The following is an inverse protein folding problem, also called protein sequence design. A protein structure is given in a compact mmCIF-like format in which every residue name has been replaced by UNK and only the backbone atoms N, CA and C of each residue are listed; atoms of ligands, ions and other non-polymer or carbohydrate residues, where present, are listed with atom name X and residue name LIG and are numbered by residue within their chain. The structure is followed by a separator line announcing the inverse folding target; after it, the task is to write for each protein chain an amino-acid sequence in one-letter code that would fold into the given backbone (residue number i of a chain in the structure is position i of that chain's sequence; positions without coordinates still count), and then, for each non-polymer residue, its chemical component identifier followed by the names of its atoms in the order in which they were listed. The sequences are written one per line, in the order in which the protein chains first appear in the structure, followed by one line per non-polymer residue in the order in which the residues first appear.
data_IF_216200438016
#
_entry.id   IF_216200438016
#
_cell.length_a   1.000
_cell.length_b   1.000
_cell.length_c   1.000
_cell.angle_alpha   90.00
_cell.angle_beta   90.00
_cell.angle_gamma   90.00
#
_symmetry.space_group_name_H-M   'P 1'
#
loop_
_entity.id
_entity.type
_entity.pdbx_description
1 polymer ?
#
# COMPACT_ATOMS: atom_id res chain seq x y z
N UNK A 1 -16.32 6.07 -3.05
CA UNK A 1 -17.14 5.51 -3.70
C UNK A 1 -18.14 4.54 -3.59
N UNK A 2 -17.48 3.70 -2.60
CA UNK A 2 -18.36 2.76 -2.40
C UNK A 2 -18.81 2.16 -0.90
N UNK A 3 -18.76 3.44 -0.17
CA UNK A 3 -19.37 3.99 1.36
C UNK A 3 -18.28 3.28 2.21
N UNK A 4 -17.24 2.88 2.01
CA UNK A 4 -16.34 2.38 3.06
C UNK A 4 -15.18 3.44 3.91
N UNK A 5 -15.24 3.83 4.82
CA UNK A 5 -14.43 4.31 5.75
C UNK A 5 -12.77 3.91 5.34
N UNK A 6 -12.19 5.09 4.54
CA UNK A 6 -10.67 4.33 4.13
C UNK A 6 -9.52 4.95 4.74
N UNK A 7 -8.65 4.50 5.71
CA UNK A 7 -7.82 4.70 5.87
C UNK A 7 -6.15 4.87 5.01
N UNK A 8 -5.59 5.77 4.63
CA UNK A 8 -4.03 5.63 3.38
C UNK A 8 -3.23 6.42 4.29
N UNK A 9 -2.17 5.43 4.37
CA UNK A 9 -0.39 5.84 4.89
C UNK A 9 -0.03 5.76 3.43
N UNK A 10 0.97 7.15 3.71
CA UNK A 10 1.87 7.16 2.29
C UNK A 10 2.96 8.02 2.95
N UNK A 11 4.37 7.47 2.61
CA UNK A 11 5.06 8.56 2.49
C UNK A 11 6.31 8.59 1.42
N UNK A 12 7.09 9.57 0.72
CA UNK A 12 7.14 10.90 2.10
C UNK A 12 6.06 11.85 1.73
N UNK A 13 6.29 12.91 2.88
CA UNK A 13 5.04 14.11 2.45
C UNK A 13 5.61 15.32 2.01
N UNK A 14 5.04 15.99 1.12
CA UNK A 14 5.35 17.31 0.26
C UNK A 14 5.54 18.12 1.59
N UNK A 15 4.87 18.82 2.29
CA UNK A 15 4.90 20.09 2.75
C UNK A 15 4.46 20.02 3.90
N UNK A 16 3.07 19.36 4.51
CA UNK A 16 2.90 19.00 6.05
C UNK A 16 2.93 17.88 5.93
N UNK A 17 3.56 17.63 7.75
CA UNK A 17 3.58 15.88 8.14
C UNK A 17 2.17 15.17 8.02
N UNK A 18 1.72 15.70 7.93
CA UNK A 18 0.04 15.19 8.06
C UNK A 18 -0.54 14.55 6.92
N UNK A 19 -0.07 14.88 5.48
CA UNK A 19 -0.19 14.27 4.44
C UNK A 19 -0.51 12.71 4.63
N UNK A 20 0.77 12.37 5.11
CA UNK A 20 1.25 11.24 5.64
C UNK A 20 0.18 10.37 5.99
N UNK A 21 -0.93 10.20 6.97
CA UNK A 21 -2.14 10.03 7.55
C UNK A 21 -3.64 10.66 7.34
N UNK A 22 -4.83 10.11 5.93
CA UNK A 22 -5.59 10.24 5.91
C UNK A 22 -6.78 9.21 6.29
N UNK A 23 -7.69 9.94 6.50
CA UNK A 23 -9.27 8.92 6.39
C UNK A 23 -10.01 9.79 5.31
N UNK A 24 -10.45 8.98 4.62
CA UNK A 24 -11.34 9.52 3.39
C UNK A 24 -10.56 10.92 2.61
N UNK A 25 -9.65 10.82 2.62
CA UNK A 25 -8.72 12.28 2.16
C UNK A 25 -8.87 13.14 2.93
N UNK A 26 -9.51 13.18 4.57
CA UNK A 26 -8.71 14.29 5.07
C UNK A 26 -7.80 14.18 6.47
N UNK A 27 -6.90 14.98 6.56
CA UNK A 27 -5.50 14.09 6.96
C UNK A 27 -5.73 14.42 8.71
N UNK A 28 -4.75 14.00 9.33
CA UNK A 28 -5.20 13.60 10.70
C UNK A 28 -5.19 14.55 11.62
N UNK A 29 -5.54 15.19 12.79
CA UNK A 29 -5.56 16.55 13.14
C UNK A 29 -3.97 16.75 13.98
N UNK A 30 -3.75 17.82 14.42
CA UNK A 30 -2.59 18.14 14.75
C UNK A 30 -2.48 17.62 16.64
N UNK A 31 -3.59 17.65 17.08
CA UNK A 31 -4.30 17.76 18.33
C UNK A 31 -3.79 16.00 18.70
N UNK A 32 -4.49 15.43 17.60
CA UNK A 32 -4.36 13.80 17.75
C UNK A 32 -2.69 13.29 17.59
N UNK A 33 -1.94 13.82 16.83
CA UNK A 33 -0.57 13.83 16.20
C UNK A 33 0.23 14.27 17.84
N UNK A 34 0.05 15.27 18.80
CA UNK A 34 0.16 15.60 19.72
C UNK A 34 0.15 14.99 21.26
N UNK A 35 -1.19 14.28 20.87
CA UNK A 35 -1.77 13.76 21.76
C UNK A 35 -0.80 12.20 21.79
N UNK A 36 -0.77 11.23 20.59
CA UNK A 36 -0.03 10.45 20.41
C UNK A 36 1.44 10.30 20.99
N UNK A 37 2.40 10.97 20.42
CA UNK A 37 3.51 11.66 20.72
C UNK A 37 3.86 11.98 22.34
N UNK A 38 3.50 12.64 22.75
CA UNK A 38 3.33 13.09 24.63
C UNK A 38 2.87 11.56 25.03
N UNK A 39 1.79 10.70 24.46
CA UNK A 39 1.16 9.42 25.51
C UNK A 39 2.60 8.74 25.37
N UNK A 40 3.41 8.88 23.98
CA UNK A 40 4.62 7.62 23.98
C UNK A 40 5.94 7.95 24.10
N UNK A 41 5.77 9.45 24.54
CA UNK A 41 7.29 9.77 24.19
C UNK A 41 8.22 8.88 24.63
N UNK A 42 7.81 8.69 26.53
CA UNK A 42 8.58 7.79 27.24
C UNK A 42 9.58 6.25 26.54
N UNK A 43 8.39 5.96 26.08
CA UNK A 43 8.08 4.20 25.36
C UNK A 43 9.68 4.60 24.09
N UNK A 44 9.09 5.94 23.51
CA UNK A 44 9.99 6.32 21.98
C UNK A 44 11.42 6.49 22.18
N UNK A 45 11.61 7.28 23.44
CA UNK A 45 12.80 7.08 24.24
C UNK A 45 13.60 6.38 24.55
N UNK A 46 13.14 5.82 25.29
CA UNK A 46 13.34 4.43 25.47
C UNK A 46 13.84 2.95 24.96
N UNK A 47 13.23 3.02 23.79
CA UNK A 47 13.73 2.07 22.39
C UNK A 47 14.23 2.89 21.37
N UNK A 48 14.70 4.07 21.27
CA UNK A 48 15.70 4.65 19.94
C UNK A 48 14.76 4.59 18.72
N UNK A 49 13.41 4.84 18.83
CA UNK A 49 11.89 4.86 17.86
C UNK A 49 12.84 6.05 16.79
N UNK A 50 13.08 4.88 15.56
CA UNK A 50 12.81 6.53 14.64
C UNK A 50 11.91 6.91 13.99
N UNK A 51 12.22 8.28 13.33
CA UNK A 51 10.74 8.97 13.04
C UNK A 51 9.75 8.65 12.55
N UNK A 52 10.11 7.09 11.21
CA UNK A 52 9.37 6.34 10.57
C UNK A 52 8.52 5.70 11.56
N UNK A 53 9.22 4.82 12.21
CA UNK A 53 8.36 3.56 13.46
C UNK A 53 7.43 4.56 14.21
N UNK A 54 7.69 5.59 14.38
CA UNK A 54 6.78 6.05 15.25
C UNK A 54 5.69 6.68 14.40
N UNK A 55 5.75 7.04 12.97
CA UNK A 55 4.45 7.48 12.34
C UNK A 55 4.02 6.59 12.06
N UNK A 56 4.33 5.27 11.87
CA UNK A 56 3.65 3.80 11.76
C UNK A 56 2.85 3.79 12.49
N UNK A 57 3.46 3.53 13.96
CA UNK A 57 2.65 3.42 14.96
C UNK A 57 1.89 3.88 15.20
N UNK A 58 1.83 5.46 14.85
CA UNK A 58 0.59 6.83 14.50
C UNK A 58 -0.41 6.52 14.01
N UNK A 59 0.11 6.12 12.76
CA UNK A 59 -1.25 5.77 11.36
C UNK A 59 -2.25 4.54 12.29
N UNK A 60 -1.34 3.50 12.43
CA UNK A 60 -1.96 2.32 13.18
C UNK A 60 -2.95 2.33 14.23
N UNK A 61 -2.39 3.57 15.26
CA UNK A 61 -3.45 3.83 16.48
C UNK A 61 -4.08 4.60 15.93
N UNK A 62 -4.47 5.50 14.76
CA UNK A 62 -5.51 6.51 14.33
C UNK A 62 -6.51 5.76 13.56
N UNK A 63 -5.91 4.59 12.76
CA UNK A 63 -6.83 3.83 12.14
C UNK A 63 -7.87 2.95 12.73
N UNK A 64 -7.13 2.28 14.29
CA UNK A 64 -7.64 1.80 14.90
C UNK A 64 -8.96 2.69 16.15
N UNK A 65 -8.51 3.75 16.17
CA UNK A 65 -9.47 4.39 16.97
C UNK A 65 -10.67 4.89 16.27
N UNK A 66 -10.62 5.39 14.80
CA UNK A 66 -11.66 5.72 14.26
C UNK A 66 -11.94 4.88 13.10
N UNK A 67 -12.10 3.84 13.28
CA UNK A 67 -12.57 2.19 13.17
C UNK A 67 -12.53 1.97 11.56
N UNK A 68 -11.54 2.61 10.70
CA UNK A 68 -11.42 2.71 9.55
C UNK A 68 -11.83 0.77 9.19
N UNK A 69 -13.09 0.94 8.06
CA UNK A 69 -13.01 -0.34 6.82
C UNK A 69 -12.03 -1.27 6.43
N UNK A 70 -11.30 -0.44 5.72
CA UNK A 70 -9.78 -0.80 5.24
C UNK A 70 -8.87 0.41 5.53
N UNK A 71 -7.57 -0.21 5.50
CA UNK A 71 -6.58 0.84 5.40
C UNK A 71 -5.45 0.51 4.55
N UNK A 72 -5.11 1.46 3.45
CA UNK A 72 -4.23 1.12 2.19
C UNK A 72 -3.00 1.49 3.29
N UNK A 73 -1.80 0.63 3.36
CA UNK A 73 -0.53 1.19 3.41
C UNK A 73 0.31 1.01 2.65
N UNK A 74 1.25 2.10 2.44
CA UNK A 74 2.63 2.23 1.86
C UNK A 74 3.35 1.53 2.74
N UNK A 75 4.52 0.96 1.65
CA UNK A 75 5.76 0.45 2.79
C UNK A 75 6.87 1.54 2.65
N UNK A 76 7.73 2.06 3.28
CA UNK A 76 8.19 3.25 3.22
C UNK A 76 9.48 2.68 2.10
N UNK A 77 10.24 1.76 2.55
CA UNK A 77 11.39 1.10 2.18
C UNK A 77 11.25 -0.26 1.75
N UNK A 78 12.01 -1.02 0.18
CA UNK A 78 11.93 -2.11 0.08
C UNK A 78 10.64 -2.96 0.75
N UNK A 79 10.61 -3.58 1.78
CA UNK A 79 9.36 -4.53 2.20
C UNK A 79 9.76 -5.56 3.45
N UNK A 80 10.37 -6.29 3.56
CA UNK A 80 10.93 -7.41 3.84
C UNK A 80 11.19 -6.56 5.74
N UNK A 81 12.01 -6.15 6.09
CA UNK A 81 12.31 -4.87 7.29
C UNK A 81 11.66 -4.05 7.43
N UNK A 82 10.60 -3.57 6.73
CA UNK A 82 10.04 -2.01 6.76
C UNK A 82 8.86 -2.34 8.10
N UNK A 83 8.93 -1.12 8.75
CA UNK A 83 8.05 -1.05 9.63
C UNK A 83 6.56 -1.20 9.57
N UNK A 84 6.07 -1.17 8.28
CA UNK A 84 4.55 -1.36 8.19
C UNK A 84 4.70 -2.75 7.99
N UNK A 85 5.53 -3.73 7.65
CA UNK A 85 5.30 -5.02 7.81
C UNK A 85 5.00 -6.16 8.55
N UNK A 86 4.69 -5.46 10.24
CA UNK A 86 4.40 -6.00 10.78
C UNK A 86 2.55 -6.54 11.12
N UNK A 87 1.80 -6.09 9.87
CA UNK A 87 0.30 -6.31 9.84
C UNK A 87 0.38 -7.69 9.04
N UNK A 88 -1.03 -8.18 8.85
CA UNK A 88 -1.60 -9.23 7.95
C UNK A 88 -2.25 -8.74 6.88
N UNK A 89 -2.19 -8.16 5.90
CA UNK A 89 -3.25 -7.79 5.10
C UNK A 89 -3.89 -8.49 4.62
N UNK A 90 -4.90 -7.63 3.98
CA UNK A 90 -5.79 -8.85 3.50
C UNK A 90 -5.75 -9.12 1.53
N UNK A 91 -5.00 -8.21 1.15
CA UNK A 91 -3.98 -8.46 0.06
C UNK A 91 -2.67 -7.58 0.04
N UNK A 92 -1.71 -8.61 -0.64
CA UNK A 92 -0.26 -7.45 -0.62
C UNK A 92 0.09 -7.21 -2.24
N UNK A 93 0.67 -6.19 -2.49
CA UNK A 93 0.50 -5.20 -3.46
C UNK A 93 2.06 -5.05 -3.68
N UNK A 94 2.53 -5.33 -4.95
CA UNK A 94 3.71 -4.91 -5.61
C UNK A 94 3.73 -4.07 -6.75
N UNK A 95 3.69 -2.90 -7.12
CA UNK A 95 3.59 -2.41 -8.17
C UNK A 95 4.19 -2.39 -9.38
N UNK A 96 5.71 -1.92 -9.22
CA UNK A 96 6.39 -2.58 -10.16
C UNK A 96 7.72 -2.55 -9.39
N UNK A 97 8.74 -3.18 -10.07
CA UNK A 97 10.60 -2.89 -9.89
C UNK A 97 11.56 -1.90 -10.70
N UNK A 98 12.12 -1.09 -10.05
CA UNK A 98 12.73 -0.23 -10.28
C UNK A 98 13.84 -0.60 -10.13
N UNK A 99 15.57 0.31 -10.66
CA UNK A 99 16.51 0.60 -9.54
C UNK A 99 16.55 1.81 -8.71
N UNK A 100 16.09 1.42 -7.54
CA UNK A 100 15.94 2.78 -6.69
C UNK A 100 16.22 2.00 -5.35
N UNK A 101 16.84 2.65 -4.65
CA UNK A 101 17.53 2.84 -3.37
C UNK A 101 18.47 1.35 -3.36
N UNK A 102 19.20 1.23 -4.17
CA UNK A 102 20.42 0.37 -4.79
C UNK A 102 21.67 0.23 -3.44
N UNK A 103 21.55 1.42 -2.79
CA UNK A 103 22.27 1.44 -0.97
C UNK A 103 21.98 0.18 -0.86
N UNK A 104 21.10 0.16 -0.46
CA UNK A 104 19.88 -0.57 0.80
C UNK A 104 19.74 -2.06 0.23
N UNK A 105 18.53 -1.82 -1.11
CA UNK A 105 17.98 -3.24 -1.30
C UNK A 105 19.27 -4.01 -2.36
N UNK A 106 20.22 -3.30 -3.00
CA UNK A 106 20.85 -4.38 -3.55
C UNK A 106 20.94 -3.54 -4.84
N UNK A 107 21.92 -4.18 -6.22
CA UNK A 107 21.88 -3.53 -7.08
C UNK A 107 21.58 -4.29 -8.62
N UNK A 108 20.62 -5.20 -8.62
CA UNK A 108 20.07 -5.64 -9.01
C UNK A 108 18.54 -5.71 -8.99
N UNK A 109 17.39 -6.36 -10.05
CA UNK A 109 15.99 -6.07 -10.33
C UNK A 109 15.82 -7.18 -9.15
N UNK A 110 16.71 -8.56 -9.24
CA UNK A 110 16.24 -9.71 -8.48
C UNK A 110 16.35 -9.35 -6.77
N UNK A 111 17.75 -8.95 -6.59
CA UNK A 111 17.70 -8.30 -4.72
C UNK A 111 16.47 -7.23 -4.47
N UNK A 112 15.70 -6.34 -5.26
CA UNK A 112 15.05 -5.41 -5.22
C UNK A 112 13.71 -6.17 -4.73
N UNK A 113 13.67 -6.81 -5.71
CA UNK A 113 12.11 -7.07 -5.74
C UNK A 113 12.47 -8.58 -4.71
N UNK A 114 13.11 -9.25 -4.28
CA UNK A 114 13.43 -10.03 -3.00
C UNK A 114 12.71 -9.07 -2.17
N UNK A 115 13.42 -7.98 -1.60
CA UNK A 115 12.98 -7.59 -0.56
C UNK A 115 11.73 -6.43 -0.09
N UNK A 116 11.19 -6.23 -1.73
CA UNK A 116 9.76 -5.78 -2.23
C UNK A 116 8.87 -7.30 -1.63
N UNK A 117 9.36 -8.71 -2.60
CA UNK A 117 8.40 -9.67 -1.66
C UNK A 117 8.49 -9.94 -0.59
N UNK A 118 8.73 -9.49 0.48
CA UNK A 118 9.32 -9.49 1.50
C UNK A 118 7.78 -8.71 2.74
N UNK A 119 6.96 -8.42 1.74
CA UNK A 119 5.14 -8.35 2.50
C UNK A 119 4.70 -9.28 1.96
N UNK A 120 4.81 -10.29 1.33
CA UNK A 120 4.04 -11.78 0.70
C UNK A 120 3.66 -12.30 1.95
N UNK A 121 2.64 -12.42 2.68
CA UNK A 121 2.04 -13.11 3.91
C UNK A 121 1.54 -14.62 3.54
N UNK A 122 2.04 -15.56 4.39
CA UNK A 122 1.18 -16.95 4.52
C UNK A 122 -0.01 -16.82 3.81
N UNK A 123 -0.61 -17.32 3.10
CA UNK A 123 -1.96 -17.47 2.40
C UNK A 123 -2.64 -16.86 2.05
N UNK A 124 -2.14 -15.21 2.17
CA UNK A 124 -2.97 -13.83 1.63
C UNK A 124 -1.91 -13.47 0.44
N UNK A 125 -3.22 -13.45 -0.53
CA UNK A 125 -3.21 -13.21 -2.05
C UNK A 125 -1.93 -12.27 -2.26
N UNK A 126 -1.42 -12.24 -3.04
CA UNK A 126 -0.64 -11.05 -4.00
C UNK A 126 -0.83 -10.55 -5.27
N UNK A 127 -0.59 -9.15 -5.61
CA UNK A 127 -0.42 -8.69 -6.68
C UNK A 127 0.83 -8.45 -7.25
N UNK A 128 1.23 -8.85 -8.02
CA UNK A 128 2.38 -8.17 -8.93
C UNK A 128 1.81 -6.70 -10.46
N UNK A 129 1.69 -5.90 -10.09
CA UNK A 129 1.12 -4.85 -11.09
C UNK A 129 2.33 -5.36 -12.46
N UNK A 130 3.38 -5.15 -12.57
CA UNK A 130 4.35 -5.34 -13.57
C UNK A 130 5.55 -5.83 -13.17
N UNK A 131 5.90 -6.56 -14.34
CA UNK A 131 7.32 -7.73 -13.81
C UNK A 131 8.58 -7.57 -14.84
N UNK A 132 9.15 -8.07 -15.02
CA UNK A 132 10.53 -8.42 -16.13
C UNK A 132 10.63 -10.26 -15.75
N UNK A 133 11.52 -10.39 -16.94
CA UNK A 133 12.37 -11.95 -16.83
C UNK A 133 12.89 -12.16 -15.67
N UNK A 134 13.45 -11.39 -15.10
CA UNK A 134 14.52 -11.73 -14.13
C UNK A 134 13.44 -11.33 -12.49
N UNK A 135 13.09 -10.28 -12.49
CA UNK A 135 12.34 -10.75 -11.23
C UNK A 135 10.77 -11.35 -11.33
N UNK A 136 9.84 -11.75 -12.16
CA UNK A 136 8.77 -12.92 -12.22
C UNK A 136 9.57 -13.97 -11.30
N UNK A 137 10.45 -14.80 -11.64
CA UNK A 137 11.12 -16.22 -10.83
C UNK A 137 10.78 -15.58 -9.26
N UNK A 138 11.85 -14.53 -8.93
CA UNK A 138 11.59 -13.91 -7.48
C UNK A 138 10.30 -14.31 -6.70
N UNK A 139 9.25 -13.23 -7.67
CA UNK A 139 7.94 -13.16 -6.87
C UNK A 139 7.44 -14.67 -6.96
N UNK A 140 7.35 -15.59 -8.24
CA UNK A 140 6.69 -16.96 -7.74
C UNK A 140 7.15 -17.49 -6.85
N UNK A 141 8.53 -18.13 -6.55
CA UNK A 141 9.41 -18.62 -5.53
C UNK A 141 8.55 -18.06 -4.30
N UNK A 142 8.29 -16.32 -4.13
CA UNK A 142 8.30 -16.36 -2.90
C UNK A 142 6.75 -16.34 -2.58
N UNK A 143 6.22 -16.32 -3.45
CA UNK A 143 4.54 -16.71 -3.30
C UNK A 143 4.01 -17.73 -3.03
N UNK A 144 4.97 -18.96 -3.37
CA UNK A 144 5.32 -20.29 -3.21
C UNK A 144 5.09 -20.83 -2.19
N UNK A 145 6.34 -20.21 -1.70
CA UNK A 145 7.23 -20.46 0.03
C UNK A 145 6.44 -20.04 0.86
N UNK A 146 5.33 -18.75 0.90
CA UNK A 146 4.35 -18.54 1.52
C UNK A 146 3.02 -19.25 1.23
N UNK A 147 2.92 -20.10 0.07
CA UNK A 147 1.71 -20.80 0.06
C UNK A 147 0.31 -19.88 -0.53
N UNK A 148 0.83 -18.62 -0.89
CA UNK A 148 0.02 -17.17 -0.96
C UNK A 148 -0.57 -17.56 -3.20
N UNK A 149 -1.70 -17.00 -3.24
CA UNK A 149 -2.00 -17.37 -4.24
C UNK A 149 -1.17 -15.73 -5.33
N UNK A 150 -0.56 -15.82 -6.43
CA UNK A 150 -0.41 -14.48 -6.92
C UNK A 150 -0.93 -14.39 -8.41
N UNK A 151 -0.87 -13.11 -8.82
CA UNK A 151 -1.68 -12.92 -9.46
C UNK A 151 -0.97 -11.52 -10.43
N UNK A 152 -0.62 -11.43 -12.02
CA UNK A 152 0.35 -10.86 -12.41
C UNK A 152 -0.84 -9.75 -13.04
N UNK A 153 -1.27 -8.60 -12.70
CA UNK A 153 -2.23 -7.94 -13.34
C UNK A 153 -2.17 -7.16 -14.45
N UNK A 154 -0.70 -7.35 -15.20
CA UNK A 154 -0.34 -6.92 -16.57
C UNK A 154 -1.12 -7.67 -17.21
N UNK A 155 -0.89 -9.20 -16.97
CA UNK A 155 -1.22 -10.50 -17.86
C UNK A 155 -2.81 -10.60 -18.10
N UNK A 156 -3.16 -10.10 -16.92
CA UNK A 156 -4.80 -10.80 -16.27
C UNK A 156 -6.24 -9.35 -16.58
N UNK A 157 -5.77 -8.31 -16.74
CA UNK A 157 -6.64 -7.41 -16.47
C UNK A 157 -6.28 -6.75 -18.52
N UNK A 158 -7.83 -6.87 -18.97
CA UNK A 158 -7.50 -5.91 -20.88
C UNK A 158 -8.39 -5.12 -20.55
N UNK A 159 -9.36 -4.59 -18.87
CA UNK A 159 -10.15 -3.47 -19.47
C UNK A 159 -9.54 -2.09 -19.14
N UNK A 160 -10.01 -0.89 -20.05
CA UNK A 160 -9.45 0.60 -19.59
C UNK A 160 -10.97 1.09 -19.36
N UNK A 161 -10.34 1.59 -18.02
CA UNK A 161 -11.35 2.51 -17.64
C UNK A 161 -10.72 3.84 -18.02
N UNK A 162 -11.45 4.68 -17.73
CA UNK A 162 -11.14 6.31 -17.99
C UNK A 162 -10.56 6.47 -16.48
N UNK A 163 -9.92 7.28 -16.39
CA UNK A 163 -9.23 7.69 -14.95
C UNK A 163 -8.72 9.41 -15.21
N UNK A 164 -9.02 10.15 -14.55
CA UNK A 164 -8.43 11.44 -14.35
C UNK A 164 -6.79 11.93 -14.28
N UNK A 165 -6.11 10.79 -13.55
CA UNK A 165 -4.52 10.30 -13.65
C UNK A 165 -4.26 10.55 -15.05
N UNK A 166 -3.16 11.66 -15.26
CA UNK A 166 -2.76 11.41 -16.36
C UNK A 166 -1.07 10.70 -16.30
N UNK A 167 -0.65 10.45 -17.70
CA UNK A 167 0.84 9.89 -17.53
C UNK A 167 0.33 8.53 -18.34
N UNK A 168 1.35 7.63 -19.23
CA UNK A 168 1.25 6.30 -20.22
C UNK A 168 1.24 5.69 -18.61
N UNK A 169 2.38 5.29 -17.33
CA UNK A 169 2.45 4.89 -16.75
C UNK A 169 1.17 4.19 -15.72
N UNK A 170 0.02 5.55 -15.95
CA UNK A 170 -1.27 5.21 -15.26
C UNK A 170 -2.23 3.78 -15.97
N UNK A 171 -1.87 2.94 -16.80
CA UNK A 171 -2.08 2.38 -17.38
C UNK A 171 -2.22 0.98 -16.61
N UNK A 172 -0.94 0.77 -16.14
CA UNK A 172 -0.59 -0.30 -15.60
C UNK A 172 -0.79 -0.43 -13.90
N UNK A 173 -0.84 0.92 -13.20
CA UNK A 173 -1.38 1.67 -12.09
C UNK A 173 -3.03 0.89 -12.15
N UNK A 174 -3.70 1.36 -13.27
CA UNK A 174 -5.20 0.69 -13.52
C UNK A 174 -5.23 -0.78 -13.19
N UNK A 175 -4.53 -0.89 -13.76
CA UNK A 175 -4.54 -2.86 -14.14
C UNK A 175 -4.27 -3.12 -12.59
N UNK A 176 -3.12 -2.93 -12.01
CA UNK A 176 -3.06 -3.13 -10.56
C UNK A 176 -3.92 -2.95 -9.68
N UNK A 177 -4.79 -1.73 -9.52
CA UNK A 177 -5.64 -1.83 -8.39
C UNK A 177 -6.84 -2.30 -9.13
N UNK A 178 -7.36 -2.44 -10.59
CA UNK A 178 -8.65 -3.52 -10.81
C UNK A 178 -8.37 -5.02 -10.39
N UNK A 179 -7.39 -5.45 -10.65
CA UNK A 179 -6.86 -6.61 -10.00
C UNK A 179 -7.04 -7.32 -8.48
N UNK A 180 -6.64 -5.73 -7.55
CA UNK A 180 -6.57 -5.91 -6.04
C UNK A 180 -7.92 -5.43 -5.75
N UNK A 181 -8.68 -4.81 -6.34
CA UNK A 181 -10.29 -4.70 -6.42
C UNK A 181 -11.20 -6.07 -6.51
N UNK A 182 -10.61 -6.87 -7.46
CA UNK A 182 -11.14 -8.00 -7.95
C UNK A 182 -10.72 -8.77 -6.65
N UNK A 183 -9.80 -9.07 -5.97
CA UNK A 183 -9.42 -10.09 -5.13
C UNK A 183 -10.18 -9.76 -3.88
N UNK A 184 -10.30 -8.36 -3.51
CA UNK A 184 -10.99 -8.02 -1.95
C UNK A 184 -12.65 -8.06 -2.16
N UNK A 185 -13.02 -8.16 -3.65
CA UNK A 185 -14.65 -8.83 -3.52
C UNK A 185 -14.46 -9.84 -3.16
N UNK A 186 -13.50 -10.85 -3.84
CA UNK A 186 -13.54 -12.30 -3.57
C UNK A 186 -14.08 -12.84 -2.27
N UNK A 187 -13.56 -11.80 -1.56
CA UNK A 187 -13.57 -12.00 0.10
C UNK A 187 -14.71 -11.90 1.17
N UNK A 188 -15.52 -11.60 0.42
CA UNK A 188 -16.89 -11.68 0.38
C UNK A 188 -17.32 -9.97 1.63
N UNK A 189 -16.04 -9.52 2.29
CA UNK A 189 -16.21 -8.75 3.15
C UNK A 189 -16.48 -7.00 2.64
N UNK A 190 -16.68 -7.34 1.43
CA UNK A 190 -16.66 -5.96 0.89
C UNK A 190 -17.02 -6.14 -0.59
N UNK A 191 -17.85 -4.90 -1.07
CA UNK A 191 -18.74 -5.35 -2.12
C UNK A 191 -18.40 -4.29 -2.91
N UNK A 192 -17.46 -3.91 -3.83
CA UNK A 192 -17.42 -2.69 -4.73
C UNK A 192 -17.50 -3.00 -5.92
N UNK A 193 -18.56 -2.03 -6.82
CA UNK A 193 -19.51 -2.19 -8.06
C UNK A 193 -18.25 -1.22 -9.33
N UNK A 194 -18.96 -2.02 -10.19
CA UNK A 194 -17.64 -1.07 -11.12
C UNK A 194 -18.56 0.23 -11.40
N UNK A 195 -19.50 0.95 -10.74
CA UNK A 195 -20.00 1.80 -10.97
C UNK A 195 -19.18 2.67 -10.29
N UNK A 196 -18.97 2.39 -8.70
CA UNK A 196 -18.15 2.84 -7.76
C UNK A 196 -16.74 2.83 -8.40
N UNK A 197 -15.68 1.60 -9.15
CA UNK A 197 -15.05 1.58 -9.88
C UNK A 197 -14.55 2.96 -10.61
N UNK A 198 -15.42 3.05 -11.40
CA UNK A 198 -15.50 3.99 -12.62
C UNK A 198 -15.57 5.67 -11.88
N UNK A 199 -16.23 5.79 -11.18
CA UNK A 199 -16.83 6.91 -10.29
C UNK A 199 -15.12 7.06 -8.99
N UNK A 200 -14.81 6.09 -8.39
CA UNK A 200 -13.29 6.05 -8.19
C UNK A 200 -12.25 6.75 -8.91
N UNK A 201 -12.37 6.29 -10.02
CA UNK A 201 -10.94 6.61 -11.17
C UNK A 201 -10.80 7.95 -11.65
N UNK A 202 -12.47 7.90 -11.68
CA UNK A 202 -12.44 8.97 -12.66
C UNK A 202 -12.24 10.69 -11.45
N UNK A 203 -12.19 10.32 -10.15
CA UNK A 203 -12.45 11.50 -8.81
C UNK A 203 -11.05 11.25 -8.17
N UNK A 204 -9.87 10.51 -8.55
CA UNK A 204 -8.72 10.40 -7.89
C UNK A 204 -8.74 11.53 -7.36
N UNK A 205 -7.72 12.76 -8.45
CA UNK A 205 -7.21 13.77 -7.74
C UNK A 205 -7.77 14.04 -7.02
N UNK A 206 -9.37 14.40 -7.21
CA UNK A 206 -10.32 15.25 -6.33
C UNK A 206 -10.45 14.78 -4.62
N UNK A 207 -10.53 13.36 -5.02
CA UNK A 207 -11.07 12.13 -3.58
C UNK A 207 -9.62 12.33 -2.76
N UNK A 208 -8.29 12.27 -3.42
CA UNK A 208 -7.24 12.17 -2.42
C UNK A 208 -5.92 13.70 -2.27
N UNK A 209 -6.99 14.87 -3.06
CA UNK A 209 -6.39 15.71 -3.06
C UNK A 209 -4.82 16.10 -3.38
N UNK A 210 -4.67 15.06 -4.45
CA UNK A 210 -3.16 15.46 -5.14
C UNK A 210 -3.10 16.39 -6.66
#
# INVERSE_FOLDING_TARGET
EAGYTVGLYTSPHLKDYRERIKINGEEISEDFVCEFINKNKTFFEANDMSFFEMTVGLAFDYFAKEKVDIAIIEVGMGGRLDATNIITPLVSVITNIGLDHTQFLGNTLEAIASEKAGIIKTGIPVVIGEYTKETKPVFETKAKENNSEIYFASDLIHERFPSDLIGDYQVHNKKTVLQTIAIINSQKDFKIYETDIKSGLLNVVKNTKL
#
